data_IF_249824951380
#
_entry.id   IF_249824951380
#
_cell.length_a   1.000
_cell.length_b   1.000
_cell.length_c   1.000
_cell.angle_alpha   90.00
_cell.angle_beta   90.00
_cell.angle_gamma   90.00
#
_symmetry.space_group_name_H-M   'P 1'
#
loop_
_entity.id
_entity.type
_entity.pdbx_description
1 polymer ?
#
# COMPACT_ATOMS: atom_id res chain seq x y z
N UNK A 1 -14.83 -7.78 -17.87
CA UNK A 1 -13.95 -8.81 -18.41
C UNK A 1 -15.16 -9.40 -19.52
N UNK A 2 -14.97 -8.90 -20.90
CA UNK A 2 -15.15 -9.92 -22.08
C UNK A 2 -15.03 -10.86 -22.68
N UNK A 3 -15.86 -12.00 -22.37
CA UNK A 3 -15.43 -13.41 -22.81
C UNK A 3 -16.01 -13.49 -24.33
N UNK A 4 -15.16 -13.91 -25.74
CA UNK A 4 -15.62 -14.12 -26.82
C UNK A 4 -15.37 -15.41 -27.27
N UNK A 5 -15.36 -15.85 -28.48
CA UNK A 5 -15.25 -16.84 -29.22
C UNK A 5 -14.56 -16.32 -30.48
N UNK A 6 -12.93 -17.14 -30.74
CA UNK A 6 -12.76 -16.17 -32.06
C UNK A 6 -11.65 -17.49 -32.74
N UNK A 7 -12.39 -17.98 -33.94
CA UNK A 7 -11.64 -19.30 -34.61
C UNK A 7 -11.47 -20.69 -33.49
N UNK A 8 -12.70 -20.49 -33.34
CA UNK A 8 -13.05 -21.89 -32.06
C UNK A 8 -12.11 -22.23 -30.20
N UNK A 9 -11.61 -20.73 -30.19
CA UNK A 9 -10.88 -20.64 -28.84
C UNK A 9 -11.47 -19.33 -27.78
N UNK A 10 -11.91 -19.82 -26.89
CA UNK A 10 -12.43 -18.51 -26.01
C UNK A 10 -11.25 -17.27 -25.72
N UNK A 11 -11.27 -16.18 -25.79
CA UNK A 11 -10.82 -15.33 -25.35
C UNK A 11 -11.75 -14.37 -24.64
N UNK A 12 -10.55 -13.29 -23.78
CA UNK A 12 -10.82 -12.41 -22.72
C UNK A 12 -10.58 -11.21 -23.25
N UNK A 13 -11.17 -10.34 -22.80
CA UNK A 13 -11.03 -8.95 -23.03
C UNK A 13 -11.14 -7.92 -21.79
N UNK A 14 -10.45 -7.40 -21.15
CA UNK A 14 -10.98 -6.30 -20.04
C UNK A 14 -11.42 -4.75 -20.25
N UNK A 15 -12.46 -4.26 -20.18
CA UNK A 15 -12.44 -2.70 -20.31
C UNK A 15 -12.24 -1.72 -19.19
N UNK A 16 -11.23 -1.37 -19.23
CA UNK A 16 -10.92 -0.39 -17.68
C UNK A 16 -12.00 0.69 -17.37
N UNK A 17 -13.07 0.86 -16.27
CA UNK A 17 -13.49 1.97 -15.89
C UNK A 17 -12.87 2.80 -15.23
N UNK A 18 -11.84 2.97 -15.25
CA UNK A 18 -11.24 4.33 -14.07
C UNK A 18 -11.79 5.49 -13.64
N UNK A 19 -12.33 5.82 -14.58
CA UNK A 19 -13.10 7.26 -14.61
C UNK A 19 -14.53 7.33 -14.44
N UNK A 20 -15.00 5.88 -13.60
CA UNK A 20 -16.49 5.46 -13.59
C UNK A 20 -16.95 6.57 -11.98
N UNK A 21 -17.37 7.42 -12.11
CA UNK A 21 -17.49 8.06 -10.75
C UNK A 21 -19.77 8.27 -10.41
N UNK A 22 -20.28 7.89 -9.51
CA UNK A 22 -21.22 8.40 -9.30
C UNK A 22 -22.19 9.00 -9.68
N UNK A 23 -21.73 10.39 -10.36
CA UNK A 23 -22.03 11.31 -11.32
C UNK A 23 -21.83 11.05 -12.66
N UNK A 24 -21.34 10.25 -13.33
CA UNK A 24 -21.11 9.71 -14.62
C UNK A 24 -21.52 9.03 -15.37
N UNK A 25 -22.56 9.53 -16.58
CA UNK A 25 -23.35 9.49 -17.59
C UNK A 25 -23.12 8.27 -17.90
N UNK A 26 -24.32 7.52 -17.56
CA UNK A 26 -23.72 5.54 -18.10
C UNK A 26 -24.05 5.64 -19.55
N UNK A 27 -25.19 6.35 -20.14
CA UNK A 27 -25.57 5.99 -21.48
C UNK A 27 -24.66 6.71 -22.27
N UNK A 28 -23.73 7.86 -22.30
CA UNK A 28 -22.79 8.22 -23.01
C UNK A 28 -21.61 7.55 -22.74
N UNK A 29 -20.93 7.04 -21.63
CA UNK A 29 -19.99 6.03 -21.08
C UNK A 29 -20.19 4.54 -22.46
N UNK A 30 -21.39 4.47 -22.22
CA UNK A 30 -22.10 2.96 -23.30
C UNK A 30 -21.79 3.36 -24.62
N UNK A 31 -21.36 4.43 -25.30
CA UNK A 31 -21.80 4.81 -26.52
C UNK A 31 -19.92 5.04 -26.88
N UNK A 32 -19.18 5.44 -25.74
CA UNK A 32 -18.01 5.81 -25.82
C UNK A 32 -17.58 4.11 -26.01
N UNK A 33 -17.75 3.27 -24.90
CA UNK A 33 -17.29 1.81 -24.77
C UNK A 33 -17.42 1.20 -26.14
N UNK A 34 -18.59 1.34 -27.09
CA UNK A 34 -19.03 0.62 -28.17
C UNK A 34 -18.14 1.15 -29.06
N UNK A 35 -17.85 2.88 -29.64
CA UNK A 35 -17.07 3.28 -30.91
C UNK A 35 -15.54 2.66 -29.93
N UNK A 36 -14.90 2.48 -29.21
CA UNK A 36 -14.29 2.18 -28.57
C UNK A 36 -13.99 0.16 -28.99
N UNK A 37 -15.02 -0.62 -28.65
CA UNK A 37 -14.82 -1.65 -28.94
C UNK A 37 -15.95 -2.54 -29.65
N UNK A 38 -15.65 -3.18 -30.80
CA UNK A 38 -16.40 -3.17 -31.67
C UNK A 38 -17.09 -4.65 -31.35
N UNK A 39 -16.68 -5.27 -30.47
CA UNK A 39 -17.50 -6.72 -29.73
C UNK A 39 -18.50 -6.49 -28.70
N UNK A 40 -18.61 -5.55 -28.43
CA UNK A 40 -19.64 -5.05 -28.16
C UNK A 40 -21.03 -4.14 -28.93
N UNK A 41 -21.69 -4.97 -29.50
CA UNK A 41 -22.89 -5.10 -30.47
C UNK A 41 -23.97 -4.21 -29.86
N UNK A 42 -24.71 -3.52 -30.91
CA UNK A 42 -25.65 -2.91 -30.14
C UNK A 42 -26.93 -3.79 -29.67
N UNK A 43 -27.24 -4.75 -29.56
CA UNK A 43 -27.94 -5.89 -28.65
C UNK A 43 -27.75 -5.99 -27.58
N UNK A 44 -26.21 -6.05 -27.05
CA UNK A 44 -26.03 -6.09 -26.07
C UNK A 44 -25.64 -4.60 -24.96
N UNK A 45 -25.78 -3.76 -25.53
CA UNK A 45 -26.14 -2.27 -25.01
C UNK A 45 -26.66 -1.92 -23.93
N UNK A 46 -27.77 -2.92 -23.81
CA UNK A 46 -28.24 -2.79 -22.91
C UNK A 46 -27.90 -3.52 -21.49
N UNK A 47 -27.36 -4.93 -21.73
CA UNK A 47 -26.58 -5.56 -20.92
C UNK A 47 -25.18 -4.30 -19.71
N UNK A 48 -24.84 -4.19 -20.84
CA UNK A 48 -23.05 -3.21 -20.66
C UNK A 48 -23.80 -2.10 -19.52
N UNK A 49 -25.34 -1.41 -20.26
CA UNK A 49 -25.58 -0.65 -19.34
C UNK A 49 -25.65 -1.14 -17.85
N UNK A 50 -26.32 -2.41 -17.95
CA UNK A 50 -26.89 -2.52 -16.35
C UNK A 50 -26.21 -2.78 -15.75
N UNK A 51 -24.64 -3.41 -16.16
CA UNK A 51 -23.65 -3.60 -15.22
C UNK A 51 -22.70 -2.75 -14.94
N UNK A 52 -22.90 -1.64 -16.09
CA UNK A 52 -22.08 0.09 -15.60
C UNK A 52 -23.08 0.67 -14.12
N UNK A 53 -24.44 0.36 -14.55
CA UNK A 53 -25.64 0.83 -13.17
C UNK A 53 -25.09 -0.04 -11.77
N UNK A 54 -25.30 -0.90 -11.78
CA UNK A 54 -24.21 -1.89 -10.51
C UNK A 54 -23.81 -1.48 -9.66
N UNK A 55 -22.55 -1.49 -10.94
CA UNK A 55 -20.78 -0.56 -10.29
C UNK A 55 -21.09 0.78 -9.92
N UNK A 56 -21.79 1.88 -10.50
CA UNK A 56 -22.12 2.83 -10.15
C UNK A 56 -23.10 2.65 -8.50
N UNK A 57 -23.73 2.42 -8.54
CA UNK A 57 -24.48 1.91 -7.42
C UNK A 57 -24.06 1.37 -6.28
N UNK A 58 -23.20 0.66 -6.59
CA UNK A 58 -21.98 0.36 -5.29
C UNK A 58 -20.77 1.00 -4.98
N UNK A 59 -20.54 1.97 -5.81
CA UNK A 59 -19.89 3.08 -5.30
C UNK A 59 -20.77 4.16 -4.78
N UNK A 60 -21.85 4.39 -5.19
CA UNK A 60 -22.69 5.43 -3.83
C UNK A 60 -22.89 4.44 -2.34
N UNK A 61 -23.13 3.39 -2.47
CA UNK A 61 -23.59 2.74 -1.25
C UNK A 61 -21.67 2.90 -0.04
N UNK A 62 -21.07 2.82 -0.80
CA UNK A 62 -19.59 3.27 -0.59
C UNK A 62 -19.03 4.67 0.14
N UNK A 63 -19.33 5.40 -0.95
CA UNK A 63 -19.77 7.25 -0.82
C UNK A 63 -20.22 7.70 0.84
N UNK A 64 -20.89 7.42 1.69
CA UNK A 64 -21.79 7.90 2.78
C UNK A 64 -21.04 6.86 3.57
N UNK A 65 -20.34 5.75 3.85
CA UNK A 65 -20.25 4.88 4.40
C UNK A 65 -19.65 5.10 5.93
N UNK A 66 -20.36 5.13 6.95
CA UNK A 66 -19.51 5.83 8.44
C UNK A 66 -19.20 4.32 9.01
N UNK A 67 -18.57 4.63 9.57
CA UNK A 67 -17.34 3.92 10.45
C UNK A 67 -17.44 3.68 11.89
N UNK A 68 -18.18 2.49 12.93
CA UNK A 68 -18.26 2.46 13.92
C UNK A 68 -16.96 1.57 14.59
N UNK A 69 -16.45 1.49 15.70
CA UNK A 69 -16.22 0.57 16.27
C UNK A 69 -16.40 -0.51 16.21
N UNK A 70 -16.22 -1.83 15.49
CA UNK A 70 -16.31 -3.38 15.83
C UNK A 70 -15.72 -3.80 17.25
N UNK A 71 -14.39 -3.59 17.25
CA UNK A 71 -13.60 -4.54 17.97
C UNK A 71 -12.17 -3.47 18.62
N UNK A 72 -11.67 -3.80 20.14
CA UNK A 72 -10.77 -3.78 20.02
C UNK A 72 -9.74 -4.70 20.73
N UNK A 73 -8.71 -5.05 19.86
CA UNK A 73 -7.98 -6.47 20.30
C UNK A 73 -7.13 -6.12 21.22
N UNK A 74 -6.49 -6.70 22.00
CA UNK A 74 -5.33 -6.44 22.87
C UNK A 74 -4.33 -7.65 22.21
N UNK A 75 -3.78 -6.93 20.88
CA UNK A 75 -3.10 -8.06 20.36
C UNK A 75 -1.83 -8.84 20.84
N UNK A 76 -1.06 -7.77 21.71
CA UNK A 76 0.27 -7.60 22.26
C UNK A 76 0.54 -7.19 23.38
N UNK A 77 1.59 -8.03 24.17
CA UNK A 77 1.68 -7.28 25.09
C UNK A 77 2.66 -6.22 25.10
N UNK A 78 3.29 -5.59 24.22
CA UNK A 78 4.52 -4.55 24.03
C UNK A 78 3.61 -3.66 22.42
N UNK A 79 4.37 -2.62 22.15
CA UNK A 79 3.43 -2.19 20.84
C UNK A 79 3.32 -2.65 19.75
N UNK A 80 2.76 -2.12 18.94
CA UNK A 80 2.42 -2.81 17.45
C UNK A 80 3.73 -1.96 16.84
N UNK A 81 4.22 -2.56 15.79
CA UNK A 81 4.86 -1.88 14.76
C UNK A 81 4.56 -2.08 13.13
N UNK A 82 3.21 -2.70 12.99
CA UNK A 82 2.50 -2.56 11.81
C UNK A 82 1.61 -3.58 11.66
N UNK A 83 0.39 -2.86 10.83
CA UNK A 83 -0.39 -4.25 10.13
C UNK A 83 -0.65 -4.06 8.94
N UNK A 84 -1.51 -5.48 8.78
CA UNK A 84 -1.11 -5.35 7.19
C UNK A 84 -2.50 -6.46 6.72
N UNK A 85 -3.61 -6.15 5.63
CA UNK A 85 -4.77 -6.99 5.55
C UNK A 85 -4.32 -7.89 4.40
N UNK A 86 -5.10 -8.79 4.22
CA UNK A 86 -5.14 -10.03 2.34
C UNK A 86 -6.05 -9.08 1.93
N UNK A 87 -5.90 -9.28 0.51
CA UNK A 87 -6.68 -9.01 0.12
C UNK A 87 -8.06 -9.12 -0.56
N UNK A 88 -8.47 -10.52 0.29
CA UNK A 88 -9.90 -10.66 0.36
C UNK A 88 -10.94 -9.89 1.45
N UNK A 89 -9.64 -8.95 2.59
CA UNK A 89 -9.80 -8.37 3.78
C UNK A 89 -10.57 -9.92 4.46
N UNK A 90 -10.41 -10.70 4.64
CA UNK A 90 -10.66 -11.60 5.46
C UNK A 90 -9.85 -12.19 6.97
N UNK A 91 -8.87 -11.82 6.47
CA UNK A 91 -7.99 -11.72 7.09
C UNK A 91 -6.94 -10.50 7.56
N UNK A 92 -6.17 -10.51 8.77
CA UNK A 92 -5.22 -9.11 8.99
C UNK A 92 -4.31 -9.67 9.44
N UNK A 93 -3.21 -9.38 9.94
CA UNK A 93 -2.11 -9.50 10.67
C UNK A 93 -1.28 -8.42 11.52
N UNK A 94 -0.90 -8.60 12.17
CA UNK A 94 -0.20 -7.43 13.28
C UNK A 94 1.39 -8.18 13.67
N UNK A 95 2.25 -7.21 13.86
CA UNK A 95 3.65 -7.38 14.18
C UNK A 95 3.93 -6.21 15.62
N UNK A 96 4.56 -6.66 16.00
CA UNK A 96 5.10 -6.35 17.57
C UNK A 96 6.48 -6.41 18.08
N UNK A 97 6.79 -5.56 18.67
CA UNK A 97 8.12 -5.63 19.88
C UNK A 97 8.14 -6.69 20.55
N UNK A 98 6.90 -7.11 21.12
CA UNK A 98 6.65 -8.43 21.44
C UNK A 98 7.40 -9.88 20.79
N UNK A 99 8.02 -9.67 19.96
CA UNK A 99 8.89 -10.47 18.59
C UNK A 99 7.86 -11.56 18.29
N UNK A 100 6.58 -11.37 18.12
CA UNK A 100 5.59 -12.21 17.39
C UNK A 100 4.98 -11.53 16.26
N UNK A 101 4.20 -12.48 15.36
CA UNK A 101 3.39 -11.65 14.61
C UNK A 101 2.18 -12.31 14.47
N UNK A 102 0.73 -11.88 15.04
CA UNK A 102 -0.97 -12.33 14.78
C UNK A 102 -1.29 -12.59 13.41
N UNK A 103 -2.16 -13.32 13.11
CA UNK A 103 -3.22 -13.37 12.59
C UNK A 103 -4.38 -13.66 12.95
N UNK A 104 -5.10 -12.89 12.45
CA UNK A 104 -7.03 -12.35 13.13
C UNK A 104 -7.31 -12.69 12.11
N UNK A 105 -8.70 -13.18 12.65
CA UNK A 105 -10.11 -13.10 11.30
C UNK A 105 -10.82 -11.76 11.56
N UNK A 106 -11.10 -11.07 10.63
CA UNK A 106 -11.73 -9.88 10.16
C UNK A 106 -13.48 -9.78 10.62
N UNK A 107 -13.61 -11.01 10.88
CA UNK A 107 -15.73 -10.85 10.73
C UNK A 107 -15.61 -11.38 12.40
N UNK A 108 -14.72 -12.03 12.80
CA UNK A 108 -14.78 -12.56 14.32
C UNK A 108 -14.43 -11.85 15.27
N UNK A 109 -12.52 -11.00 14.68
CA UNK A 109 -12.08 -10.73 15.61
C UNK A 109 -11.14 -11.44 16.35
N UNK A 110 -11.25 -12.67 16.17
CA UNK A 110 -10.21 -14.07 16.45
C UNK A 110 -9.45 -13.98 16.63
N UNK A 111 -8.56 -13.91 16.85
CA UNK A 111 -6.83 -15.10 16.95
C UNK A 111 -6.61 -16.35 16.45
N UNK A 112 -6.21 -16.65 14.94
CA UNK A 112 -6.37 -17.27 14.20
C UNK A 112 -4.71 -18.10 14.52
N UNK A 113 -3.59 -17.88 14.77
CA UNK A 113 -2.29 -17.95 14.95
C UNK A 113 -1.31 -16.85 16.00
N UNK A 114 -0.45 -17.25 16.44
CA UNK A 114 0.45 -16.35 16.68
C UNK A 114 1.46 -17.20 16.22
N UNK A 115 2.53 -16.35 15.42
CA UNK A 115 3.75 -16.81 14.52
C UNK A 115 5.16 -16.13 15.34
N UNK A 116 5.44 -17.35 15.76
CA UNK A 116 6.74 -17.23 17.08
C UNK A 116 8.00 -17.76 16.58
N UNK A 117 9.11 -17.32 16.77
CA UNK A 117 10.05 -17.66 16.21
C UNK A 117 11.08 -16.96 15.96
N UNK A 118 10.56 -15.55 16.05
CA UNK A 118 11.63 -14.46 15.98
C UNK A 118 12.36 -13.95 17.24
N UNK A 119 14.01 -13.38 17.27
CA UNK A 119 14.21 -13.42 18.42
C UNK A 119 14.59 -11.72 18.72
N UNK A 120 13.89 -11.39 18.05
CA UNK A 120 13.82 -9.57 18.21
C UNK A 120 12.12 -9.05 17.66
N UNK A 121 12.32 -7.73 17.47
CA UNK A 121 11.32 -6.77 17.33
C UNK A 121 10.49 -8.17 15.74
N UNK A 122 9.22 -7.93 15.40
CA UNK A 122 8.73 -7.90 13.93
C UNK A 122 8.52 -6.59 13.66
N UNK A 123 9.20 -6.08 12.77
CA UNK A 123 9.29 -4.54 12.24
C UNK A 123 8.20 -4.44 11.14
N UNK A 124 8.99 -5.88 9.94
CA UNK A 124 7.36 -5.59 8.69
C UNK A 124 7.06 -6.57 8.26
N UNK A 125 5.93 -6.80 8.15
CA UNK A 125 4.95 -8.03 7.62
C UNK A 125 4.62 -7.14 6.11
N UNK A 126 3.90 -8.54 5.88
CA UNK A 126 3.34 -8.87 4.34
C UNK A 126 2.28 -9.88 4.52
N UNK A 127 1.40 -9.60 2.81
CA UNK A 127 0.53 -10.86 3.04
C UNK A 127 1.34 -10.76 1.36
N UNK A 128 1.21 -12.13 0.71
CA UNK A 128 1.05 -12.26 -0.54
C UNK A 128 0.60 -12.42 -1.31
N UNK A 129 -0.02 -10.82 -1.53
CA UNK A 129 -1.59 -10.39 -2.46
C UNK A 129 -1.31 -10.57 -3.69
N UNK A 130 -1.74 -11.36 -5.07
CA UNK A 130 -3.64 -11.56 -4.25
C UNK A 130 -3.79 -12.34 -3.75
N UNK A 131 -3.10 -13.38 -3.59
CA UNK A 131 -3.14 -15.07 -3.20
C UNK A 131 -3.64 -15.03 -1.80
N UNK A 132 -2.74 -14.30 -0.70
CA UNK A 132 -3.10 -14.32 0.79
C UNK A 132 -2.96 -15.49 1.44
N UNK A 133 -2.10 -16.74 0.93
CA UNK A 133 -1.98 -18.16 1.46
C UNK A 133 -0.77 -18.05 2.46
N UNK A 134 0.27 -16.94 2.07
CA UNK A 134 1.39 -16.80 2.96
C UNK A 134 1.59 -14.99 3.45
N UNK A 135 2.74 -15.49 4.51
CA UNK A 135 3.25 -14.34 5.65
C UNK A 135 4.13 -14.12 5.29
N UNK A 136 5.31 -13.14 5.07
CA UNK A 136 6.62 -12.36 5.27
C UNK A 136 6.28 -11.70 6.54
N UNK A 137 7.33 -12.30 7.40
CA UNK A 137 7.66 -11.74 8.39
C UNK A 137 9.14 -10.82 8.64
N UNK A 138 9.66 -10.15 8.63
CA UNK A 138 11.18 -9.13 9.15
C UNK A 138 11.16 -8.64 10.07
N UNK A 139 12.04 -8.92 10.54
CA UNK A 139 13.19 -8.88 12.29
C UNK A 139 13.77 -7.80 12.49
N UNK A 140 14.29 -7.14 13.16
CA UNK A 140 15.03 -6.95 14.21
C UNK A 140 16.39 -8.22 14.36
N UNK A 141 15.98 -9.15 14.44
CA UNK A 141 17.02 -10.03 14.21
C UNK A 141 17.84 -10.60 13.19
N UNK A 142 17.60 -9.96 12.34
CA UNK A 142 18.20 -10.26 10.75
C UNK A 142 17.77 -10.88 9.82
N UNK A 143 16.40 -11.45 10.47
CA UNK A 143 15.95 -12.86 9.48
C UNK A 143 14.76 -12.03 8.87
N UNK A 144 14.41 -12.76 7.87
CA UNK A 144 12.78 -13.01 7.62
C UNK A 144 12.23 -14.56 7.34
N UNK A 145 11.47 -14.48 7.71
CA UNK A 145 10.62 -15.55 7.72
C UNK A 145 9.40 -15.61 7.63
N UNK A 146 9.06 -16.81 6.26
CA UNK A 146 7.64 -16.98 5.78
C UNK A 146 6.70 -17.99 5.82
N UNK A 147 5.41 -17.74 6.38
CA UNK A 147 4.22 -18.62 6.95
C UNK A 147 3.44 -18.91 5.89
N UNK A 148 2.54 -20.23 6.64
CA UNK A 148 1.62 -20.97 5.96
C UNK A 148 0.26 -19.88 6.66
N UNK A 149 -0.87 -19.27 6.06
CA UNK A 149 -1.76 -18.40 6.48
C UNK A 149 -3.26 -19.69 7.26
N UNK A 150 -2.36 -21.11 6.32
CA UNK A 150 -3.69 -21.82 6.62
C UNK A 150 -3.31 -22.86 8.21
N UNK A 151 -1.55 -22.81 8.45
CA UNK A 151 -1.28 -23.75 9.40
C UNK A 151 -0.65 -23.20 10.11
N UNK A 152 0.00 -21.76 9.92
CA UNK A 152 0.34 -20.96 10.92
C UNK A 152 2.13 -21.72 10.87
N UNK A 153 2.50 -22.50 10.28
CA UNK A 153 4.12 -23.51 10.09
C UNK A 153 4.38 -21.96 9.26
N UNK A 154 6.25 -22.60 9.79
CA UNK A 154 6.83 -21.65 9.12
C UNK A 154 7.44 -22.17 8.14
N UNK A 155 7.87 -21.81 6.45
CA UNK A 155 8.08 -22.54 5.67
C UNK A 155 9.94 -22.64 5.58
N UNK A 156 10.52 -21.30 5.49
CA UNK A 156 11.91 -20.68 5.33
C UNK A 156 12.52 -19.43 6.28
N UNK A 157 13.59 -19.65 6.66
CA UNK A 157 14.02 -18.91 7.45
C UNK A 157 15.01 -18.28 6.51
N UNK A 158 15.30 -16.95 6.09
CA UNK A 158 15.97 -16.03 5.16
C UNK A 158 16.96 -15.96 6.23
N UNK A 159 17.85 -15.87 5.93
CA UNK A 159 19.16 -15.20 7.00
C UNK A 159 20.51 -14.63 5.59
N UNK A 160 20.84 -13.89 5.73
CA UNK A 160 21.93 -13.45 5.24
C UNK A 160 21.98 -11.88 5.46
N UNK A 161 21.50 -10.87 6.16
CA UNK A 161 21.22 -9.42 6.30
C UNK A 161 22.43 -9.23 7.61
N UNK A 162 22.87 -8.55 7.95
CA UNK A 162 24.05 -8.43 8.76
C UNK A 162 23.29 -7.38 9.61
N UNK A 163 22.21 -6.29 9.34
CA UNK A 163 21.52 -5.81 10.48
C UNK A 163 19.75 -5.99 10.20
N UNK A 164 19.63 -5.50 10.59
CA UNK A 164 17.86 -4.91 11.04
C UNK A 164 17.22 -5.09 9.70
N UNK A 165 16.24 -6.07 9.91
CA UNK A 165 15.39 -5.67 8.37
C UNK A 165 13.85 -5.07 8.54
N UNK A 166 13.40 -3.72 8.03
CA UNK A 166 13.12 -3.26 7.96
C UNK A 166 11.84 -2.50 7.28
N UNK A 167 12.17 -3.47 6.03
CA UNK A 167 10.89 -3.17 5.24
C UNK A 167 11.05 -4.67 3.99
N UNK A 168 10.18 -4.98 3.38
CA UNK A 168 9.68 -6.27 2.63
C UNK A 168 8.63 -6.25 1.77
N UNK A 169 8.52 -6.84 0.73
CA UNK A 169 7.20 -7.30 -0.18
C UNK A 169 7.60 -8.18 -1.26
N UNK A 170 6.19 -9.08 -1.09
CA UNK A 170 6.27 -10.19 -2.08
C UNK A 170 6.11 -9.83 -3.44
N UNK A 171 6.56 -9.98 -4.40
CA UNK A 171 6.11 -9.52 -5.84
C UNK A 171 5.11 -10.22 -6.41
N UNK A 172 4.55 -9.94 -7.40
CA UNK A 172 3.09 -9.91 -7.37
C UNK A 172 2.45 -11.75 -7.87
N UNK A 173 3.63 -12.08 -8.77
CA UNK A 173 3.51 -13.15 -9.01
C UNK A 173 3.32 -14.23 -7.47
N UNK A 174 4.19 -14.19 -6.18
CA UNK A 174 4.13 -14.55 -5.14
C UNK A 174 5.29 -15.75 -5.48
N UNK A 175 6.32 -15.26 -6.41
CA UNK A 175 7.44 -16.28 -6.43
C UNK A 175 8.64 -15.87 -5.73
N UNK A 176 8.83 -14.26 -5.25
CA UNK A 176 9.65 -14.06 -4.44
C UNK A 176 9.81 -12.97 -3.36
N UNK A 177 10.16 -12.78 -2.42
CA UNK A 177 10.43 -11.49 -0.85
C UNK A 177 11.76 -11.09 -1.93
N UNK A 178 11.50 -9.53 -1.49
CA UNK A 178 12.28 -8.76 -0.95
C UNK A 178 12.27 -8.34 -0.05
N UNK A 179 13.71 -8.41 0.73
CA UNK A 179 13.79 -7.41 1.98
C UNK A 179 14.71 -6.47 2.16
N UNK A 180 14.54 -5.46 2.31
CA UNK A 180 15.55 -4.29 2.61
C UNK A 180 16.03 -3.92 4.16
N UNK A 181 17.44 -3.46 4.25
CA UNK A 181 17.95 -3.89 6.03
C UNK A 181 18.75 -2.54 5.92
N UNK A 182 19.11 -2.35 7.23
CA UNK A 182 20.08 -1.24 7.68
C UNK A 182 21.18 -1.46 7.97
N UNK A 183 21.45 -2.68 6.72
CA UNK A 183 22.87 -3.13 6.24
C UNK A 183 23.37 -2.64 5.00
N UNK A 184 22.42 -1.44 4.46
CA UNK A 184 22.49 -0.84 3.29
C UNK A 184 22.06 -1.76 1.91
N UNK A 185 21.54 -3.00 2.55
CA UNK A 185 21.34 -3.92 1.30
C UNK A 185 19.93 -3.80 1.23
N UNK A 186 19.47 -4.89 -0.30
CA UNK A 186 18.23 -5.68 -0.39
C UNK A 186 18.45 -6.32 -1.06
N UNK A 187 17.80 -7.45 -0.39
CA UNK A 187 17.89 -8.79 -0.89
C UNK A 187 16.56 -9.43 -1.75
N UNK A 188 16.83 -10.37 -2.86
CA UNK A 188 15.86 -11.46 -3.10
C UNK A 188 15.53 -12.78 -3.19
N UNK A 189 14.82 -12.93 -2.65
CA UNK A 189 14.10 -14.55 -1.93
C UNK A 189 13.25 -15.58 -2.65
N UNK A 190 14.16 -16.74 -3.19
CA UNK A 190 12.75 -17.30 -3.92
C UNK A 190 12.23 -17.90 -2.76
N UNK A 191 10.64 -18.47 -2.41
CA UNK A 191 10.08 -18.30 -1.96
C UNK A 191 9.49 -19.94 -1.94
N UNK A 192 10.32 -20.88 -2.92
CA UNK A 192 9.96 -22.45 -3.07
C UNK A 192 11.05 -23.50 -2.89
N UNK A 193 12.19 -22.46 -2.39
CA UNK A 193 13.56 -23.09 -2.03
C UNK A 193 13.81 -22.97 -0.81
N UNK A 194 13.84 -21.72 -0.84
CA UNK A 194 14.42 -20.77 0.46
C UNK A 194 15.54 -19.89 0.30
N UNK A 195 16.38 -20.19 -1.08
CA UNK A 195 17.31 -19.27 -1.43
C UNK A 195 17.53 -18.03 -1.68
N UNK A 196 18.68 -17.33 -1.90
CA UNK A 196 19.31 -16.06 -1.86
C UNK A 196 19.19 -16.10 -3.46
N UNK A 197 18.34 -15.08 -3.94
CA UNK A 197 18.57 -15.18 -5.64
C UNK A 197 19.45 -13.95 -5.91
N UNK A 198 18.94 -12.72 -5.45
CA UNK A 198 19.82 -11.71 -5.52
C UNK A 198 20.05 -11.11 -4.57
N UNK A 199 21.76 -10.02 -3.92
CA UNK A 199 21.77 -9.23 -3.63
C UNK A 199 21.42 -7.76 -3.84
N UNK A 200 20.59 -6.75 -4.34
CA UNK A 200 20.89 -5.35 -4.48
C UNK A 200 22.24 -4.36 -3.48
N UNK A 201 23.11 -4.28 -3.79
CA UNK A 201 24.04 -3.63 -3.57
C UNK A 201 24.52 -2.27 -4.46
N UNK A 202 24.73 -0.48 -3.74
CA UNK A 202 25.01 0.35 -4.49
C UNK A 202 24.14 1.59 -3.42
N UNK A 203 23.52 1.45 -2.14
CA UNK A 203 23.36 2.33 -1.29
C UNK A 203 24.08 2.16 -0.34
N UNK A 204 24.63 3.62 -0.12
CA UNK A 204 25.32 4.25 1.14
C UNK A 204 24.86 4.27 2.48
N UNK A 205 23.41 3.91 2.47
CA UNK A 205 22.75 4.18 4.23
C UNK A 205 22.18 3.14 4.01
N UNK A 206 20.96 3.02 5.15
CA UNK A 206 20.01 2.25 5.55
C UNK A 206 19.34 2.45 4.42
N UNK A 207 18.24 0.83 4.03
CA UNK A 207 16.91 0.79 2.87
C UNK A 207 15.73 0.77 4.04
N UNK A 208 15.29 1.66 3.68
CA UNK A 208 14.01 1.55 4.52
C UNK A 208 12.54 1.84 4.11
N UNK A 209 12.58 1.81 2.65
CA UNK A 209 11.27 1.37 1.94
C UNK A 209 11.58 0.66 0.62
N UNK A 210 10.88 -0.15 0.38
CA UNK A 210 10.91 -1.34 -0.87
C UNK A 210 9.87 -1.41 -1.40
N UNK A 211 9.67 -2.03 -2.53
CA UNK A 211 8.46 -2.37 -3.35
C UNK A 211 8.46 -2.84 -4.64
N UNK A 212 7.59 -3.58 -4.58
CA UNK A 212 7.83 -4.38 -6.13
C UNK A 212 6.83 -3.41 -6.89
N UNK A 213 6.76 -3.54 -8.49
CA UNK A 213 6.01 -2.29 -9.41
C UNK A 213 4.64 -3.45 -9.70
N UNK A 214 3.31 -3.12 -10.34
CA UNK A 214 2.46 -4.31 -10.69
C UNK A 214 2.55 -5.18 -11.66
N UNK A 215 3.49 -5.22 -12.35
CA UNK A 215 4.28 -6.29 -12.72
C UNK A 215 5.42 -7.12 -12.61
N UNK A 216 6.05 -6.98 -11.31
CA UNK A 216 6.74 -7.76 -11.17
C UNK A 216 8.11 -7.71 -11.39
N UNK A 217 8.93 -6.69 -12.34
CA UNK A 217 9.63 -6.88 -13.25
C UNK A 217 10.99 -5.84 -12.67
N UNK A 218 10.34 -4.64 -11.85
CA UNK A 218 11.16 -3.99 -10.98
C UNK A 218 11.14 -3.79 -9.64
N UNK A 219 11.74 -3.28 -8.88
CA UNK A 219 11.49 -2.82 -7.63
C UNK A 219 12.50 -1.46 -7.41
N UNK A 220 11.59 -0.93 -6.10
CA UNK A 220 11.98 0.34 -5.86
C UNK A 220 12.58 0.11 -4.74
N UNK A 221 13.80 1.07 -4.23
CA UNK A 221 14.35 0.89 -3.15
C UNK A 221 14.72 2.16 -2.68
N UNK A 222 14.26 2.89 -1.55
CA UNK A 222 14.54 4.01 -0.81
C UNK A 222 15.56 3.99 0.26
N UNK A 223 15.99 4.83 0.65
CA UNK A 223 17.34 4.54 1.95
C UNK A 223 17.45 6.17 2.19
N UNK A 224 18.00 6.18 3.91
CA UNK A 224 18.67 7.29 4.45
C UNK A 224 19.59 8.13 3.41
N UNK A 225 20.20 6.82 2.50
CA UNK A 225 21.46 7.78 1.25
C UNK A 225 21.12 9.23 0.53
N UNK A 226 19.52 9.51 0.93
CA UNK A 226 19.22 10.64 -0.04
C UNK A 226 18.66 10.34 -1.15
N UNK A 227 18.40 8.85 -1.69
CA UNK A 227 18.60 8.15 -2.64
C UNK A 227 17.43 7.33 -3.06
N UNK A 228 16.52 6.85 -4.53
CA UNK A 228 15.85 5.54 -4.34
C UNK A 228 16.88 5.12 -5.50
N UNK A 229 16.67 3.92 -5.78
CA UNK A 229 16.84 2.72 -6.85
C UNK A 229 16.02 2.35 -7.37
N UNK A 230 16.12 1.96 -8.75
CA UNK A 230 15.26 1.42 -9.56
C UNK A 230 16.11 -0.25 -9.80
N UNK A 231 15.57 -1.16 -9.63
CA UNK A 231 16.07 -2.30 -9.95
C UNK A 231 15.33 -3.43 -10.97
N UNK A 232 16.35 -4.31 -11.73
CA UNK A 232 15.86 -4.91 -12.54
C UNK A 232 15.50 -6.25 -11.82
N UNK A 233 14.72 -7.02 -11.76
CA UNK A 233 13.96 -8.12 -10.86
C UNK A 233 14.88 -9.54 -11.33
N UNK A 234 14.68 -9.75 -12.57
CA UNK A 234 15.43 -10.59 -13.31
C UNK A 234 17.14 -10.87 -13.59
N UNK A 235 17.36 -9.92 -13.44
CA UNK A 235 19.52 -9.62 -13.44
C UNK A 235 19.48 -9.05 -11.95
N UNK A 236 18.60 -8.89 -11.41
CA UNK A 236 19.59 -7.77 -10.52
C UNK A 236 20.45 -6.86 -10.00
N UNK A 237 20.07 -6.18 -11.38
CA UNK A 237 20.91 -5.11 -11.80
C UNK A 237 20.26 -3.25 -11.77
N UNK A 238 20.83 -2.29 -11.08
CA UNK A 238 20.79 -1.36 -11.10
C UNK A 238 19.95 -0.68 -12.77
N UNK A 239 18.92 -0.64 -12.98
CA UNK A 239 18.13 0.46 -14.14
C UNK A 239 18.63 1.98 -13.80
N UNK A 240 18.07 2.42 -13.21
CA UNK A 240 18.18 4.11 -12.45
C UNK A 240 18.44 3.98 -11.01
N UNK A 241 19.44 5.59 -10.89
CA UNK A 241 19.11 6.13 -9.81
C UNK A 241 18.99 7.86 -9.58
N UNK A 242 17.56 7.52 -8.52
CA UNK A 242 16.46 9.09 -8.48
C UNK A 242 17.33 9.64 -7.52
N UNK A 243 18.24 10.76 -7.78
CA UNK A 243 18.84 11.63 -7.33
C UNK A 243 18.13 12.65 -7.36
N UNK A 244 17.99 13.54 -5.98
CA UNK A 244 17.50 14.51 -6.17
C UNK A 244 16.98 15.03 -4.72
N UNK A 245 16.42 14.48 -3.88
CA UNK A 245 16.46 14.63 -2.20
C UNK A 245 17.98 15.64 -1.01
N UNK A 246 17.42 15.88 -0.55
CA UNK A 246 18.72 16.72 0.32
C UNK A 246 18.29 16.43 1.43
N UNK A 247 17.86 14.80 1.77
CA UNK A 247 17.32 14.24 3.11
C UNK A 247 16.71 12.90 2.79
N UNK A 248 17.12 11.85 3.73
CA UNK A 248 16.28 10.46 4.41
C UNK A 248 15.52 10.85 3.16
N UNK A 249 15.45 9.61 2.21
CA UNK A 249 14.09 8.91 1.81
C UNK A 249 13.28 8.05 3.00
N UNK A 250 11.95 8.59 2.76
CA UNK A 250 10.84 7.71 3.87
C UNK A 250 9.93 6.96 3.00
N UNK A 251 10.05 7.29 1.98
CA UNK A 251 9.06 6.28 1.04
C UNK A 251 8.89 6.39 -0.35
N UNK A 252 8.96 5.09 -1.07
CA UNK A 252 8.86 5.35 -2.23
C UNK A 252 8.72 4.23 -3.12
N UNK A 253 7.61 4.41 -4.30
CA UNK A 253 6.76 3.54 -4.67
C UNK A 253 5.97 3.81 -6.26
N UNK A 254 6.02 2.60 -6.97
CA UNK A 254 5.39 3.09 -8.36
C UNK A 254 3.69 3.37 -8.19
N UNK A 255 3.56 4.16 -9.27
CA UNK A 255 1.83 3.95 -9.30
C UNK A 255 1.25 2.49 -10.35
N UNK A 256 -0.06 2.43 -10.62
CA UNK A 256 -0.60 1.50 -10.83
C UNK A 256 0.15 0.92 -12.44
N UNK A 257 -0.02 1.76 -13.33
CA UNK A 257 1.05 1.34 -14.51
C UNK A 257 2.43 1.49 -14.80
N UNK A 258 2.77 1.37 -13.54
CA UNK A 258 4.25 1.62 -14.02
C UNK A 258 5.07 2.77 -14.30
N UNK A 259 4.18 3.55 -14.44
CA UNK A 259 4.95 4.77 -15.46
C UNK A 259 5.50 5.83 -15.13
N UNK A 260 5.09 5.77 -13.27
CA UNK A 260 5.72 7.00 -12.52
C UNK A 260 6.05 6.70 -11.54
N UNK A 261 7.10 7.02 -10.91
CA UNK A 261 7.63 6.31 -9.21
C UNK A 261 7.06 8.23 -8.07
N UNK A 262 6.79 7.90 -7.15
CA UNK A 262 6.96 9.00 -5.63
C UNK A 262 7.35 8.46 -4.91
N UNK A 263 8.35 9.50 -4.45
CA UNK A 263 8.84 9.67 -3.53
C UNK A 263 9.08 10.68 -2.48
N UNK A 264 8.35 9.93 -1.30
CA UNK A 264 8.75 11.24 -0.02
C UNK A 264 10.08 11.27 1.08
N UNK A 265 10.10 12.52 1.28
CA UNK A 265 11.91 12.65 2.12
C UNK A 265 11.25 13.60 3.05
N UNK A 266 12.40 13.51 4.15
CA UNK A 266 12.22 14.24 5.17
C UNK A 266 12.99 15.69 5.02
N UNK A 267 13.24 16.17 3.73
CA UNK A 267 13.43 17.24 2.90
C UNK A 267 12.30 17.88 2.92
N UNK A 268 11.01 17.64 3.41
CA UNK A 268 9.85 18.35 3.42
C UNK A 268 8.95 17.94 1.99
N UNK A 269 9.48 17.63 1.32
CA UNK A 269 9.10 17.37 -0.23
C UNK A 269 8.75 15.78 -0.73
N UNK A 270 7.97 15.59 -1.79
CA UNK A 270 7.53 14.72 -2.63
C UNK A 270 7.76 14.80 -4.00
N UNK A 271 8.70 13.87 -4.30
CA UNK A 271 9.18 14.14 -6.06
C UNK A 271 8.55 12.91 -6.50
N UNK A 272 8.19 13.29 -8.15
CA UNK A 272 7.37 12.54 -8.86
C UNK A 272 8.37 12.21 -10.12
N UNK A 273 8.61 11.06 -10.54
CA UNK A 273 9.62 10.76 -11.51
C UNK A 273 9.08 9.84 -12.81
N UNK A 274 9.83 10.21 -13.51
CA UNK A 274 9.17 9.31 -14.98
C UNK A 274 10.33 7.67 -14.35
N UNK A 275 9.82 6.54 -14.57
CA UNK A 275 10.05 5.21 -14.30
C UNK A 275 10.99 4.43 -15.72
N UNK A 276 10.86 5.00 -16.47
CA UNK A 276 11.64 4.86 -17.67
C UNK A 276 12.48 5.44 -17.24
N UNK A 277 13.03 6.77 -17.48
CA UNK A 277 14.11 7.70 -17.79
C UNK A 277 14.52 7.88 -16.73
N UNK A 278 13.99 7.89 -15.75
CA UNK A 278 14.95 8.11 -13.79
C UNK A 278 14.88 9.54 -13.81
N UNK A 279 13.99 10.68 -14.53
CA UNK A 279 13.98 12.12 -14.44
C UNK A 279 13.17 12.30 -13.53
N UNK A 280 13.12 13.31 -12.58
CA UNK A 280 12.25 14.04 -11.93
C UNK A 280 11.55 14.93 -12.67
N UNK A 281 10.04 14.43 -12.76
CA UNK A 281 9.51 15.21 -13.26
C UNK A 281 8.73 16.50 -13.03
N UNK A 282 8.60 16.33 -11.30
CA UNK A 282 8.15 17.70 -10.64
C UNK A 282 8.56 17.35 -9.33
N UNK A 283 8.46 18.44 -7.89
CA UNK A 283 8.36 18.36 -6.87
C UNK A 283 7.77 19.02 -6.04
N UNK A 284 6.43 18.33 -5.36
CA UNK A 284 6.02 18.19 -4.75
C UNK A 284 6.22 19.36 -3.32
N UNK A 285 6.07 20.59 -3.08
CA UNK A 285 6.08 21.44 -2.23
C UNK A 285 5.17 22.19 -0.97
N UNK A 286 5.33 22.84 -0.36
CA UNK A 286 4.29 23.21 0.73
C UNK A 286 4.01 22.69 2.11
N UNK A 287 4.89 21.51 2.40
CA UNK A 287 4.62 21.01 3.73
C UNK A 287 6.41 21.52 5.07
N UNK A 288 5.71 21.92 5.59
CA UNK A 288 6.32 22.62 6.63
C UNK A 288 7.16 21.93 7.43
N UNK A 289 7.72 20.41 7.25
CA UNK A 289 8.24 19.30 8.00
C UNK A 289 8.24 18.00 7.15
N UNK A 290 9.03 17.32 7.81
CA UNK A 290 9.56 16.00 6.70
C UNK A 290 7.91 14.56 6.41
N UNK A 291 8.44 15.16 5.15
CA UNK A 291 7.08 13.67 5.04
C UNK A 291 7.55 12.49 5.27
N UNK A 292 6.26 11.89 6.11
CA UNK A 292 6.19 10.66 6.49
C UNK A 292 5.88 9.58 5.86
N UNK A 293 4.74 9.40 5.10
CA UNK A 293 4.14 8.90 3.97
C UNK A 293 3.18 9.40 2.82
N UNK A 294 3.78 8.45 1.65
CA UNK A 294 2.75 9.09 0.52
C UNK A 294 2.38 8.21 -0.19
N UNK A 295 1.17 8.30 -1.23
CA UNK A 295 0.25 7.62 -1.72
C UNK A 295 0.20 7.79 -3.46
N UNK A 296 -0.17 6.61 -4.22
CA UNK A 296 -1.00 7.65 -5.24
C UNK A 296 -2.18 6.65 -5.07
N UNK A 297 -3.63 7.26 -5.49
CA UNK A 297 -4.71 6.20 -6.01
C UNK A 297 -4.67 5.51 -6.79
N UNK A 298 -5.69 4.54 -6.87
CA UNK A 298 -5.66 3.51 -7.78
C UNK A 298 -5.10 3.58 -9.51
N UNK A 299 -5.10 4.86 -9.52
CA UNK A 299 -6.10 5.59 -10.73
C UNK A 299 -4.48 5.81 -11.26
N UNK A 300 -3.82 6.70 -10.20
CA UNK A 300 -2.44 7.38 -10.40
C UNK A 300 -2.65 8.76 -10.89
N UNK A 301 -3.92 9.42 -10.73
CA UNK A 301 -4.16 10.70 -11.05
C UNK A 301 -3.94 11.50 -9.80
N UNK A 302 -3.91 11.12 -8.61
CA UNK A 302 -4.06 11.32 -7.32
C UNK A 302 -2.88 10.97 -6.26
N UNK A 303 -2.55 12.16 -5.96
CA UNK A 303 -1.24 11.84 -5.09
C UNK A 303 -1.39 12.57 -3.73
N UNK A 304 -1.44 11.62 -2.44
CA UNK A 304 -1.44 12.01 -0.75
C UNK A 304 -0.21 12.01 -0.20
N UNK A 305 -0.17 12.95 0.60
CA UNK A 305 1.11 13.27 1.38
C UNK A 305 0.85 13.78 3.02
N UNK A 306 1.85 12.95 3.70
CA UNK A 306 1.58 13.06 4.99
C UNK A 306 2.72 13.52 5.45
N UNK A 307 2.37 14.02 6.71
CA UNK A 307 3.65 15.29 6.89
C UNK A 307 3.83 15.22 8.78
N UNK A 308 5.39 15.08 9.30
CA UNK A 308 4.91 15.45 10.39
C UNK A 308 4.71 17.22 11.29
N UNK A 309 4.00 17.84 10.20
CA UNK A 309 3.72 19.21 10.38
C UNK A 309 2.30 18.95 10.92
N UNK A 310 1.82 17.84 10.73
CA UNK A 310 0.45 17.65 11.20
C UNK A 310 -0.91 17.60 10.25
N UNK A 311 -0.31 17.69 9.13
CA UNK A 311 -1.20 18.10 7.83
C UNK A 311 -1.12 17.22 6.86
N UNK A 312 -1.77 16.59 5.92
CA UNK A 312 -1.62 15.76 4.61
C UNK A 312 -2.13 17.15 3.36
N UNK A 313 -1.78 16.45 2.39
CA UNK A 313 -2.15 17.36 0.74
C UNK A 313 -2.25 16.37 -0.12
N UNK A 314 -3.48 16.74 -1.01
CA UNK A 314 -3.44 15.77 -1.94
C UNK A 314 -3.15 17.03 -3.44
N UNK A 315 -2.78 16.14 -3.87
CA UNK A 315 -2.07 16.93 -5.99
C UNK A 315 -2.65 16.31 -6.99
N UNK A 316 -2.92 16.98 -7.89
CA UNK A 316 -3.28 16.13 -9.16
C UNK A 316 -1.55 15.88 -9.66
N UNK A 317 -1.44 14.43 -10.55
CA UNK A 317 -0.39 13.77 -11.19
C UNK A 317 0.35 14.85 -12.23
N UNK A 318 -1.32 15.09 -13.00
CA UNK A 318 -1.02 15.58 -14.23
C UNK A 318 -0.66 17.09 -14.62
N UNK A 319 -1.48 17.74 -13.52
CA UNK A 319 -0.85 19.14 -13.38
C UNK A 319 -0.11 19.76 -12.16
N UNK A 320 0.41 18.85 -11.39
CA UNK A 320 1.37 19.02 -10.29
C UNK A 320 1.07 20.00 -8.95
N UNK A 321 0.08 20.26 -8.92
CA UNK A 321 -0.47 21.24 -8.17
C UNK A 321 -1.28 20.64 -6.96
N UNK A 322 -1.62 21.16 -6.00
CA UNK A 322 -2.40 20.87 -4.46
C UNK A 322 -3.56 21.12 -4.86
N UNK A 323 -4.41 20.32 -4.71
CA UNK A 323 -5.66 20.57 -5.04
C UNK A 323 -6.59 20.77 -3.26
N UNK A 324 -5.71 19.74 -2.51
CA UNK A 324 -6.64 20.07 -1.31
C UNK A 324 -5.64 20.02 -0.22
N UNK A 325 -5.29 20.82 1.33
CA UNK A 325 -5.02 20.48 2.01
C UNK A 325 -5.89 19.76 3.59
N UNK A 326 -5.57 18.50 4.24
CA UNK A 326 -6.12 18.22 4.90
C UNK A 326 -5.74 18.29 6.78
N UNK A 327 -6.23 19.46 7.42
CA UNK A 327 -5.77 20.32 8.44
C UNK A 327 -6.80 19.34 9.21
N UNK A 328 -6.76 19.06 10.75
CA UNK A 328 -7.44 19.03 11.63
C UNK A 328 -6.62 17.68 13.25
N UNK A 329 -5.55 17.05 12.56
CA UNK A 329 -4.99 16.32 13.52
C UNK A 329 -3.97 17.53 14.26
N UNK A 330 -3.44 16.92 15.25
CA UNK A 330 -2.71 18.25 16.27
C UNK A 330 -1.21 17.09 16.81
N UNK A 331 -0.98 15.98 15.60
CA UNK A 331 0.09 15.76 15.79
C UNK A 331 0.62 15.39 14.34
N UNK A 332 1.79 14.57 14.39
CA UNK A 332 2.29 14.03 13.45
C UNK A 332 1.58 13.10 12.47
N UNK A 333 1.21 13.05 10.89
CA UNK A 333 0.87 12.27 10.22
C UNK A 333 1.81 10.78 10.00
N UNK A 334 1.52 10.62 10.45
CA UNK A 334 2.62 9.04 9.95
C UNK A 334 2.26 7.80 9.38
N UNK A 335 0.46 8.24 8.49
CA UNK A 335 0.41 7.09 7.76
C UNK A 335 -0.81 7.52 7.11
N UNK A 336 -0.59 7.23 5.56
CA UNK A 336 -1.72 7.61 5.11
C UNK A 336 -1.59 7.18 3.87
N UNK A 337 -3.18 6.80 3.27
CA UNK A 337 -3.84 5.69 2.22
C UNK A 337 -5.24 6.44 1.60
N UNK A 338 -5.72 5.56 0.34
CA UNK A 338 -6.62 6.17 -0.08
C UNK A 338 -7.46 4.86 -0.21
N UNK A 339 -8.77 5.43 0.52
CA UNK A 339 -9.58 4.21 -0.06
C UNK A 339 -9.56 3.52 -1.64
N UNK A 340 -10.42 2.15 -1.85
CA UNK A 340 -9.98 1.54 -3.06
C UNK A 340 -11.36 2.41 -4.29
N UNK A 341 -11.71 3.20 -3.98
CA UNK A 341 -12.36 4.28 -4.72
C UNK A 341 -11.55 5.48 -5.08
N UNK A 342 -10.69 5.66 -4.15
CA UNK A 342 -9.91 6.86 -4.88
C UNK A 342 -10.91 8.16 -3.98
N UNK A 343 -12.35 8.08 -3.48
CA UNK A 343 -12.93 9.28 -3.17
C UNK A 343 -12.36 9.93 -1.70
N UNK A 344 -12.10 8.82 -0.94
CA UNK A 344 -11.45 9.32 0.43
C UNK A 344 -10.07 9.22 0.99
N UNK A 345 -9.75 9.65 1.89
CA UNK A 345 -8.71 9.70 2.57
C UNK A 345 -8.53 9.13 3.64
N UNK A 346 -7.56 8.01 4.61
CA UNK A 346 -7.28 7.57 5.57
C UNK A 346 -6.17 8.02 6.44
N UNK A 347 -6.07 8.47 7.54
CA UNK A 347 -5.04 9.63 8.07
C UNK A 347 -4.71 8.61 9.42
N UNK A 348 -3.31 8.65 9.76
CA UNK A 348 -3.34 8.01 11.38
C UNK A 348 -1.85 9.13 11.92
N UNK A 349 -2.55 9.05 13.04
CA UNK A 349 -1.84 10.34 13.82
C UNK A 349 -0.88 9.88 14.83
N UNK A 350 -0.23 10.37 15.61
CA UNK A 350 0.55 10.74 16.91
C UNK A 350 -0.43 11.37 17.83
N UNK A 351 -1.08 12.17 17.46
CA UNK A 351 -2.34 12.77 17.87
C UNK A 351 -3.52 11.39 18.50
N UNK A 352 -3.36 10.12 18.92
CA UNK A 352 -3.98 8.84 19.15
C UNK A 352 -5.16 8.57 18.53
N UNK A 353 -5.92 9.44 17.02
CA UNK A 353 -6.65 9.56 16.27
C UNK A 353 -6.56 9.16 15.03
N UNK A 354 -7.26 8.41 14.51
CA UNK A 354 -7.39 8.07 12.91
C UNK A 354 -8.13 8.77 11.96
N UNK A 355 -8.41 9.47 11.05
CA UNK A 355 -9.44 10.28 10.31
C UNK A 355 -9.85 10.29 9.13
N UNK A 356 -10.48 10.42 8.18
CA UNK A 356 -11.31 9.98 7.30
C UNK A 356 -11.90 11.28 6.56
N UNK A 357 -11.03 11.55 5.57
CA UNK A 357 -11.18 12.88 4.76
C UNK A 357 -12.01 12.39 3.34
N UNK A 358 -12.12 13.35 2.50
CA UNK A 358 -12.64 13.48 1.46
C UNK A 358 -11.60 14.11 0.54
N UNK A 359 -11.09 13.65 -0.31
CA UNK A 359 -9.95 13.93 -1.22
C UNK A 359 -10.14 14.85 -2.26
N UNK A 360 -11.69 15.21 -2.54
CA UNK A 360 -11.41 16.45 -3.18
C UNK A 360 -11.61 17.83 -2.08
N UNK A 361 -12.30 17.68 -1.52
CA UNK A 361 -12.76 18.85 -0.57
C UNK A 361 -11.67 19.19 0.65
N UNK A 362 -11.47 18.09 0.75
CA UNK A 362 -10.05 18.28 2.02
C UNK A 362 -11.00 18.12 3.59
N UNK A 363 -12.36 17.96 3.57
CA UNK A 363 -13.10 18.06 4.57
C UNK A 363 -13.09 16.90 5.46
N UNK A 364 -13.17 16.89 6.76
CA UNK A 364 -12.54 15.50 7.28
C UNK A 364 -14.23 15.28 7.98
N UNK A 365 -14.13 13.84 7.46
CA UNK A 365 -15.75 12.98 7.21
C UNK A 365 -16.14 12.57 8.59
N UNK A 366 -14.72 11.79 9.32
CA UNK A 366 -15.22 11.17 10.34
C UNK A 366 -13.82 11.00 11.23
N UNK A 367 -13.63 11.01 12.92
CA UNK A 367 -12.35 11.09 13.78
C UNK A 367 -13.04 9.98 14.20
N UNK A 368 -11.32 9.18 14.02
CA UNK A 368 -11.98 7.69 14.59
C UNK A 368 -11.41 7.96 15.79
N UNK A 369 -11.27 7.44 17.07
CA UNK A 369 -11.21 8.39 18.48
C UNK A 369 -11.46 7.06 19.53
N UNK A 370 -10.42 6.30 20.30
CA UNK A 370 -10.16 5.61 21.41
C UNK A 370 -8.81 5.10 21.67
N UNK A 371 -8.00 5.16 20.82
CA UNK A 371 -6.15 4.55 20.90
C UNK A 371 -5.97 5.82 22.45
N UNK A 372 -5.03 5.11 23.57
CA UNK A 372 -4.78 5.89 23.91
C UNK A 372 -3.33 6.60 24.02
N UNK A 373 -2.58 5.68 22.73
CA UNK A 373 -1.45 6.05 22.53
C UNK A 373 -1.39 6.30 21.03
N UNK A 374 -0.32 6.22 20.08
CA UNK A 374 0.20 7.05 18.90
C UNK A 374 -0.49 5.82 17.91
N UNK A 375 -1.53 6.33 17.24
CA UNK A 375 -1.63 5.31 16.06
C UNK A 375 -0.63 5.85 14.48
N UNK A 376 0.36 4.52 14.49
CA UNK A 376 1.58 4.37 13.31
C UNK A 376 0.91 3.21 12.31
N UNK A 377 -0.25 3.02 12.14
CA UNK A 377 0.01 1.81 10.98
C UNK A 377 -2.18 1.98 10.96
N UNK A 378 -2.29 2.16 9.62
CA UNK A 378 -3.80 1.98 9.53
C UNK A 378 -4.15 1.63 8.14
N UNK A 379 -5.05 0.92 7.48
CA UNK A 379 -5.34 0.52 6.47
C UNK A 379 -7.04 0.33 6.24
N UNK A 380 -7.23 0.21 5.29
CA UNK A 380 -8.66 0.19 4.04
C UNK A 380 -8.38 -1.36 3.65
N UNK A 381 -9.41 -1.87 4.39
CA UNK A 381 -9.94 -3.86 3.09
C UNK A 381 -9.98 -3.29 1.99
N UNK A 382 -9.89 -3.87 1.31
CA UNK A 382 -9.97 -3.98 -0.52
C UNK A 382 -10.92 -3.49 -0.94
N UNK A 383 -12.22 -3.36 -0.26
CA UNK A 383 -13.46 -3.09 -0.30
C UNK A 383 -14.00 -1.26 0.10
N UNK A 384 -12.92 -1.01 1.07
CA UNK A 384 -13.10 -0.03 1.37
C UNK A 384 -14.29 0.44 2.83
N UNK A 385 -14.58 -1.06 2.85
CA UNK A 385 -15.84 -0.83 4.29
C UNK A 385 -15.29 -1.34 5.46
N UNK A 386 -14.31 -1.41 5.62
CA UNK A 386 -13.38 -1.69 7.28
C UNK A 386 -12.22 -1.25 7.06
N UNK A 387 -12.26 -0.68 8.17
CA UNK A 387 -10.29 0.18 8.85
C UNK A 387 -9.77 -0.91 9.86
N UNK A 388 -8.64 -0.69 9.97
CA UNK A 388 -7.62 -1.47 10.86
C UNK A 388 -7.42 -0.18 11.71
N UNK A 389 -6.76 -0.10 12.80
CA UNK A 389 -5.97 0.73 13.34
C UNK A 389 -4.76 0.11 14.01
N UNK A 390 -3.84 0.36 14.38
CA UNK A 390 -3.09 0.15 15.17
C UNK A 390 -1.49 1.13 15.97
N UNK A 391 -1.98 0.93 17.28
CA UNK A 391 -1.50 1.94 18.22
C UNK A 391 -0.09 1.75 18.68
N UNK A 392 0.55 2.19 19.54
CA UNK A 392 1.80 2.18 20.17
C UNK A 392 1.19 1.60 21.98
N UNK A 393 -0.41 1.70 21.98
CA UNK A 393 -0.85 1.50 23.12
C UNK A 393 -1.29 -0.16 23.13
N UNK A 394 -0.49 -0.95 22.51
CA UNK A 394 -0.34 -2.50 22.26
C UNK A 394 -1.84 -3.02 21.54
N UNK A 395 -2.38 -1.82 21.35
CA UNK A 395 -4.18 -2.42 20.58
C UNK A 395 -4.23 -2.22 19.17
N UNK A 396 -4.93 -3.47 18.38
CA UNK A 396 -5.13 -2.88 17.03
C UNK A 396 -6.96 -2.48 17.03
N UNK A 397 -7.69 -1.98 16.56
CA UNK A 397 -8.94 -1.95 16.43
C UNK A 397 -9.43 -1.75 15.32
N UNK A 398 -10.67 -2.46 15.08
CA UNK A 398 -11.53 -2.95 13.72
C UNK A 398 -12.74 -2.03 13.78
N UNK A 399 -12.63 -0.95 12.64
CA UNK A 399 -13.69 -0.71 12.23
C UNK A 399 -14.69 -1.06 11.52
N UNK A 400 -15.80 -0.50 10.98
CA UNK A 400 -17.01 -1.20 10.22
C UNK A 400 -18.15 -0.45 10.13
#
# INVERSE_FOLDING_TARGET
MLEYEKSGELKTKSIDLLDLSPSTDVSALVEEIQRAEPLITASRSHQVQLLIQRLQDKLREHSDHQFELFKVLRAHILPLTNVALNKSGSCFITGSYDRTCKVWDTASGGELFTLDGHRNVVYAIAFNNPYGDKIATGSFDKTCKLWSVETGKCYHTFRGHTAEIVCLSFNPQSTLVATGSMDTMAKLWDIQNGEEVFTLTGHSAEIISLSFNTSGDRIITGSFDHTAVVWDTATGRKVCNLIGHCAEISSALFNWDCSMILTGSMDKTCMLWDATSGKCMATLTGHDDEILDCCFDYTGKLIATASADGTARVFSAATRKCITKLEGHEGEISKISFNPQGNRLLTGSSDKTARIWDAQTGQCLQVLRGHTDEIFSCAFNYKGNIIITGSKDNTCRIWH
#
